data_IF_529200877638
#
_entry.id   IF_529200877638
#
_cell.length_a   1.000
_cell.length_b   1.000
_cell.length_c   1.000
_cell.angle_alpha   90.00
_cell.angle_beta   90.00
_cell.angle_gamma   90.00
#
_symmetry.space_group_name_H-M   'P 1'
#
loop_
_entity.id
_entity.type
_entity.pdbx_description
1 polymer ?
#
# COMPACT_ATOMS: atom_id res chain seq x y z
N UNK A 1 42.47 -1.68 43.68
CA UNK A 1 41.80 -0.14 43.45
C UNK A 1 41.18 0.06 41.99
N UNK A 2 42.11 -0.41 41.48
CA UNK A 2 41.67 -0.44 39.53
C UNK A 2 40.47 -0.96 38.65
N UNK A 3 40.24 -2.20 39.83
CA UNK A 3 39.30 -2.99 38.93
C UNK A 3 38.06 -3.00 38.72
N UNK A 4 37.26 -1.68 40.07
CA UNK A 4 35.92 -1.12 40.44
C UNK A 4 35.59 -0.34 39.54
N UNK A 5 36.47 0.57 38.84
CA UNK A 5 36.10 1.95 37.75
C UNK A 5 36.16 1.25 36.64
N UNK A 6 36.05 0.12 35.89
CA UNK A 6 35.75 -0.40 34.51
C UNK A 6 34.55 -1.32 34.94
N UNK A 7 34.34 -1.47 35.55
CA UNK A 7 32.37 -2.67 36.18
C UNK A 7 31.74 -1.95 36.24
N UNK A 8 31.98 -0.59 36.58
CA UNK A 8 31.04 0.56 36.79
C UNK A 8 30.65 1.28 35.89
N UNK A 9 31.91 1.93 34.65
CA UNK A 9 31.78 2.68 33.60
C UNK A 9 31.04 1.39 32.39
N UNK A 10 30.81 0.30 32.56
CA UNK A 10 30.42 -0.88 31.49
C UNK A 10 28.98 -0.92 32.09
N UNK A 11 28.40 -0.97 33.34
CA UNK A 11 27.37 -0.88 33.70
C UNK A 11 26.32 0.29 33.74
N UNK A 12 27.18 1.50 34.08
CA UNK A 12 26.77 2.67 33.67
C UNK A 12 26.41 2.91 32.02
N UNK A 13 27.21 2.15 30.86
CA UNK A 13 26.85 2.44 29.64
C UNK A 13 26.17 0.96 28.92
N UNK A 14 25.84 -0.11 29.52
CA UNK A 14 25.01 -0.73 29.22
C UNK A 14 23.61 -0.29 29.71
N UNK A 15 23.21 0.60 31.27
CA UNK A 15 22.57 0.80 31.66
C UNK A 15 21.16 2.17 30.58
N UNK A 16 22.55 3.05 30.31
CA UNK A 16 22.32 3.96 29.23
C UNK A 16 22.28 3.42 27.81
N UNK A 17 22.48 2.43 27.01
CA UNK A 17 22.40 1.68 26.31
C UNK A 17 20.67 1.00 26.46
N UNK A 18 20.55 0.36 27.09
CA UNK A 18 18.93 -0.15 27.53
C UNK A 18 18.14 0.63 27.88
N UNK A 19 18.41 2.36 28.34
CA UNK A 19 17.71 3.44 28.38
C UNK A 19 17.30 3.90 26.62
N UNK A 20 18.53 3.89 25.95
CA UNK A 20 18.07 4.35 24.71
C UNK A 20 17.56 3.54 23.78
N UNK A 21 17.06 2.62 24.44
CA UNK A 21 15.60 1.90 23.46
C UNK A 21 15.21 2.95 23.09
N UNK A 22 15.19 3.52 22.09
CA UNK A 22 14.28 4.80 21.47
C UNK A 22 13.14 4.65 22.81
N UNK A 23 12.31 5.72 22.71
CA UNK A 23 11.34 6.07 23.18
C UNK A 23 10.12 5.98 22.01
N UNK A 24 9.80 4.81 21.83
CA UNK A 24 8.94 4.71 20.42
C UNK A 24 7.68 5.25 21.04
N UNK A 25 7.41 6.62 19.78
CA UNK A 25 6.50 7.00 19.98
C UNK A 25 5.27 6.31 19.74
N UNK A 26 4.48 5.82 20.85
CA UNK A 26 3.36 4.77 20.94
C UNK A 26 2.05 5.79 20.38
N UNK A 27 2.00 6.72 19.73
CA UNK A 27 1.34 7.45 18.93
C UNK A 27 1.52 7.25 17.93
N UNK A 28 2.23 7.06 16.95
CA UNK A 28 3.40 6.92 15.48
C UNK A 28 2.68 5.49 15.53
N UNK A 29 3.25 4.66 16.03
CA UNK A 29 1.82 2.61 16.15
C UNK A 29 0.87 2.92 16.22
N UNK A 30 -0.08 3.91 16.76
CA UNK A 30 -1.43 4.06 16.78
C UNK A 30 -1.83 4.27 15.49
N UNK A 31 -1.38 5.56 14.65
CA UNK A 31 -1.97 5.59 13.89
C UNK A 31 -1.51 4.65 12.58
N UNK A 32 -0.15 4.30 12.39
CA UNK A 32 0.20 3.43 11.29
C UNK A 32 -0.96 2.29 11.38
N UNK A 33 -1.31 1.67 12.80
CA UNK A 33 -2.57 0.71 12.65
C UNK A 33 -3.86 0.72 12.32
N UNK A 34 -4.24 2.67 12.34
CA UNK A 34 -5.14 2.65 11.82
C UNK A 34 -5.34 3.03 10.41
N UNK A 35 -3.75 3.30 9.78
CA UNK A 35 -3.54 3.62 8.50
C UNK A 35 -4.01 1.90 7.90
N UNK A 36 -3.00 1.07 8.27
CA UNK A 36 -3.35 -0.34 7.88
C UNK A 36 -4.81 -0.97 7.41
N UNK A 37 -5.81 -1.39 8.60
CA UNK A 37 -6.39 -1.40 8.54
C UNK A 37 -7.72 -0.47 8.11
N UNK A 38 -7.62 0.72 7.42
CA UNK A 38 -8.41 1.55 6.69
C UNK A 38 -7.91 1.15 5.33
N UNK A 39 -6.75 0.93 4.72
CA UNK A 39 -6.07 0.41 3.46
C UNK A 39 -6.83 -1.23 3.15
N UNK A 40 -6.72 -1.95 4.54
CA UNK A 40 -7.73 -3.26 4.20
C UNK A 40 -8.86 -3.21 3.79
N UNK A 41 -9.77 -2.72 4.48
CA UNK A 41 -11.18 -2.05 4.45
C UNK A 41 -11.42 -1.47 2.84
N UNK A 42 -10.63 -0.39 2.59
CA UNK A 42 -10.44 -0.31 1.52
C UNK A 42 -10.40 -1.80 0.00
N UNK A 43 -9.35 -2.14 0.16
CA UNK A 43 -9.24 -3.78 -0.46
C UNK A 43 -10.73 -4.52 -0.46
N UNK A 44 -10.72 -4.72 0.28
CA UNK A 44 -12.59 -5.40 0.83
C UNK A 44 -13.23 -4.87 0.01
N UNK A 45 -14.13 -3.41 0.40
CA UNK A 45 -14.91 -2.64 -1.01
C UNK A 45 -14.38 -2.87 -2.04
N UNK A 46 -13.04 -2.79 -2.68
CA UNK A 46 -12.69 -2.89 -4.10
C UNK A 46 -13.01 -4.46 -4.85
N UNK A 47 -12.95 -5.49 -3.59
CA UNK A 47 -13.53 -6.95 -3.67
C UNK A 47 -14.50 -7.22 -3.89
N UNK A 48 -15.53 -6.43 -3.37
CA UNK A 48 -17.33 -6.87 -3.05
C UNK A 48 -18.18 -5.98 -3.67
N UNK A 49 -17.27 -5.46 -4.15
CA UNK A 49 -18.49 -3.48 -4.74
C UNK A 49 -18.69 -3.57 -5.97
N UNK A 50 -18.17 -4.76 -6.76
CA UNK A 50 -17.91 -5.10 -8.37
C UNK A 50 -17.36 -4.19 -8.83
N UNK A 51 -16.96 -2.67 -7.94
CA UNK A 51 -16.12 -1.47 -8.71
C UNK A 51 -14.90 -1.45 -8.98
N UNK A 52 -14.25 -1.82 -9.67
CA UNK A 52 -12.68 -1.28 -9.94
C UNK A 52 -11.88 -2.39 -11.06
N UNK A 53 -10.83 -2.56 -11.03
CA UNK A 53 -9.81 -3.31 -11.69
C UNK A 53 -8.47 -4.20 -10.61
N UNK A 54 -9.42 -5.25 -10.27
CA UNK A 54 -8.40 -6.31 -9.50
C UNK A 54 -9.03 -6.95 -9.73
N UNK A 55 -7.98 -8.30 -9.60
CA UNK A 55 -7.40 -9.87 -9.98
C UNK A 55 -8.98 -10.58 -9.41
N UNK A 56 -9.44 -10.15 -8.51
CA UNK A 56 -10.90 -11.13 -7.93
C UNK A 56 -11.82 -10.29 -7.72
N UNK A 57 -13.23 -10.11 -8.50
CA UNK A 57 -14.10 -9.58 -8.27
C UNK A 57 -15.41 -10.73 -8.01
N UNK A 58 -15.84 -10.51 -6.79
CA UNK A 58 -16.95 -11.36 -6.54
C UNK A 58 -18.35 -10.79 -7.16
N UNK A 59 -18.84 -11.63 -8.69
CA UNK A 59 -20.00 -11.88 -9.45
C UNK A 59 -20.97 -11.74 -8.71
N UNK A 60 -21.78 -10.59 -7.72
CA UNK A 60 -22.90 -10.87 -6.96
C UNK A 60 -23.46 -9.59 -7.59
N UNK A 61 -24.77 -9.49 -7.71
CA UNK A 61 -25.35 -8.72 -7.86
C UNK A 61 -25.97 -7.73 -6.94
N UNK A 62 -25.52 -6.55 -6.87
CA UNK A 62 -25.26 -5.65 -5.55
C UNK A 62 -26.73 -4.98 -5.99
N UNK A 63 -27.71 -4.37 -5.05
CA UNK A 63 -28.54 -3.87 -5.32
C UNK A 63 -27.96 -2.06 -5.08
N UNK A 64 -28.73 -1.59 -5.80
CA UNK A 64 -28.48 0.32 -6.32
C UNK A 64 -28.23 0.71 -4.74
N UNK A 65 -28.70 0.24 -3.72
CA UNK A 65 -28.59 1.35 -2.91
C UNK A 65 -27.12 0.39 -1.78
N UNK A 66 -26.67 -0.82 -1.54
CA UNK A 66 -25.45 -1.46 -2.01
C UNK A 66 -24.44 -0.81 -2.68
N UNK A 67 -24.48 -0.23 -3.50
CA UNK A 67 -23.75 0.06 -4.81
C UNK A 67 -23.59 1.08 -4.55
N UNK A 68 -24.40 2.06 -3.80
CA UNK A 68 -24.21 3.33 -3.48
C UNK A 68 -23.48 3.39 -2.09
N UNK A 69 -23.91 2.78 -1.60
CA UNK A 69 -22.90 2.60 0.09
C UNK A 69 -21.56 2.31 -0.15
N UNK A 70 -21.04 1.46 -1.12
CA UNK A 70 -19.36 0.89 -1.72
C UNK A 70 -18.99 1.85 -2.18
N UNK A 71 -19.51 2.69 -2.87
CA UNK A 71 -19.39 4.00 -4.06
C UNK A 71 -18.57 5.27 -2.66
N UNK A 72 -19.79 5.80 -1.65
CA UNK A 72 -19.86 6.71 -0.91
C UNK A 72 -18.57 6.39 0.13
N UNK A 73 -18.50 5.20 0.50
CA UNK A 73 -17.45 5.16 1.46
C UNK A 73 -16.17 4.56 0.52
N UNK A 74 -15.76 4.12 -0.61
CA UNK A 74 -14.81 4.06 -0.87
C UNK A 74 -14.05 5.34 -1.54
N UNK A 75 -14.93 6.34 -1.97
CA UNK A 75 -14.64 7.52 -2.23
C UNK A 75 -14.30 8.21 -1.35
N UNK A 76 -15.04 8.43 -0.18
CA UNK A 76 -14.49 9.08 1.10
C UNK A 76 -12.79 8.08 1.70
N UNK A 77 -13.27 7.40 2.02
CA UNK A 77 -11.87 6.54 2.29
C UNK A 77 -10.58 7.17 1.20
N UNK A 78 -11.10 6.64 -0.02
CA UNK A 78 -10.01 6.78 -1.24
C UNK A 78 -9.39 8.52 -1.42
N UNK A 79 -10.11 10.16 -0.99
CA UNK A 79 -9.85 10.79 -0.48
C UNK A 79 -9.23 10.88 0.62
N UNK A 80 -9.89 10.70 2.20
CA UNK A 80 -8.98 10.75 3.09
C UNK A 80 -7.47 10.01 3.17
N UNK A 81 -7.02 8.82 2.38
CA UNK A 81 -5.98 7.91 2.55
C UNK A 81 -5.19 9.24 1.99
N UNK A 82 -5.06 9.76 0.08
CA UNK A 82 -4.67 10.28 -0.12
C UNK A 82 -4.01 11.33 0.48
N UNK A 83 -4.88 12.34 0.97
CA UNK A 83 -4.50 13.79 2.04
C UNK A 83 -3.89 13.29 3.07
N UNK A 84 -4.02 12.49 4.10
CA UNK A 84 -3.37 11.83 5.14
C UNK A 84 -1.65 11.40 4.74
N UNK A 85 -1.49 10.61 3.19
CA UNK A 85 -0.16 10.14 3.12
C UNK A 85 0.47 11.41 2.73
N UNK A 86 -0.16 12.42 2.03
CA UNK A 86 0.26 13.90 1.53
C UNK A 86 0.98 14.69 2.27
N UNK A 87 0.10 14.98 3.75
CA UNK A 87 0.48 15.45 4.72
C UNK A 87 1.42 14.89 5.74
N UNK A 88 1.70 13.69 5.84
CA UNK A 88 2.63 12.78 6.12
C UNK A 88 3.43 13.55 5.25
N UNK A 89 3.80 12.96 4.26
CA UNK A 89 4.84 12.95 3.34
C UNK A 89 5.97 14.45 3.05
N UNK A 90 4.95 15.58 3.10
CA UNK A 90 5.29 17.02 3.31
C UNK A 90 5.94 17.24 4.87
N UNK A 91 4.96 16.75 5.85
CA UNK A 91 5.65 16.82 7.35
C UNK A 91 7.14 16.10 7.25
N UNK A 92 7.16 15.16 6.67
CA UNK A 92 8.92 14.77 6.67
C UNK A 92 9.55 15.13 5.73
N UNK A 93 9.04 15.76 4.64
CA UNK A 93 9.44 16.45 3.59
C UNK A 93 10.89 17.60 3.99
N UNK A 94 10.11 18.26 4.85
CA UNK A 94 10.96 19.71 5.37
C UNK A 94 11.73 19.13 5.95
N UNK A 95 12.12 18.00 7.07
CA UNK A 95 12.95 17.79 8.14
C UNK A 95 14.07 17.43 7.36
N UNK A 96 14.16 16.73 5.74
CA UNK A 96 14.91 15.91 5.70
C UNK A 96 15.58 17.10 4.56
N UNK A 97 14.54 17.27 3.74
CA UNK A 97 15.21 18.80 2.95
C UNK A 97 16.25 19.42 3.34
N UNK A 98 15.89 20.24 4.77
CA UNK A 98 17.17 20.99 5.23
C UNK A 98 18.54 20.67 5.48
N UNK A 99 18.30 19.07 5.85
CA UNK A 99 19.50 18.29 5.88
C UNK A 99 20.55 17.13 4.77
N UNK A 100 19.63 17.63 3.91
CA UNK A 100 20.42 17.04 2.34
C UNK A 100 20.64 17.62 1.22
N UNK A 101 19.70 18.86 0.96
CA UNK A 101 19.79 19.79 -0.02
C UNK A 101 18.60 19.08 -0.98
N UNK A 102 18.88 19.46 -2.22
CA UNK A 102 17.52 19.44 -3.60
C UNK A 102 18.01 17.97 -3.63
N UNK A 103 18.77 18.18 -4.36
CA UNK A 103 19.55 17.46 -5.75
C UNK A 103 20.14 15.70 -5.24
N UNK A 104 20.33 15.27 -3.74
CA UNK A 104 20.10 13.80 -3.35
C UNK A 104 19.04 13.30 -3.00
N UNK A 105 18.04 14.36 -2.26
CA UNK A 105 16.71 13.93 -1.88
C UNK A 105 16.54 13.52 -2.64
N UNK A 106 15.94 14.20 -4.12
CA UNK A 106 14.89 13.41 -5.36
C UNK A 106 15.73 12.23 -5.60
N UNK A 107 16.99 11.96 -5.82
CA UNK A 107 17.53 11.05 -6.45
C UNK A 107 17.25 9.78 -5.41
N UNK A 108 17.56 9.84 -4.30
CA UNK A 108 16.92 8.75 -3.38
C UNK A 108 15.63 8.30 -3.73
N UNK A 109 14.97 9.25 -3.43
CA UNK A 109 13.52 8.90 -3.84
C UNK A 109 12.82 8.36 -5.00
N UNK A 110 13.75 8.60 -6.27
CA UNK A 110 13.38 7.85 -7.72
C UNK A 110 13.47 6.65 -7.84
N UNK A 111 14.99 6.57 -7.18
CA UNK A 111 15.70 5.07 -7.01
C UNK A 111 14.89 4.26 -6.60
N UNK A 112 14.45 4.59 -4.96
CA UNK A 112 13.64 3.85 -4.18
C UNK A 112 12.05 3.21 -4.65
N UNK A 113 11.42 4.48 -5.16
CA UNK A 113 10.25 4.60 -5.62
C UNK A 113 10.54 4.08 -7.23
N UNK A 114 11.05 4.71 -7.65
CA UNK A 114 11.17 4.43 -9.22
C UNK A 114 11.04 2.58 -9.81
N UNK A 115 12.47 2.67 -9.30
CA UNK A 115 12.82 1.18 -9.48
C UNK A 115 11.45 -0.09 -9.91
N UNK A 116 11.57 0.16 -8.07
CA UNK A 116 10.07 -0.96 -8.16
C UNK A 116 8.55 -1.20 -8.72
N UNK A 117 8.76 0.42 -9.58
CA UNK A 117 6.93 0.64 -10.02
C UNK A 117 7.67 0.15 -11.30
N UNK A 118 8.61 0.89 -12.15
CA UNK A 118 9.56 -0.06 -13.10
C UNK A 118 9.10 -1.35 -13.40
N UNK A 119 9.80 -1.95 -12.29
CA UNK A 119 10.13 -3.73 -12.30
C UNK A 119 8.74 -3.99 -12.40
N UNK A 120 7.62 -3.52 -11.82
CA UNK A 120 6.35 -3.88 -11.40
C UNK A 120 5.17 -3.66 -13.48
N UNK A 121 5.57 -2.26 -13.45
CA UNK A 121 4.74 -2.12 -14.47
C UNK A 121 5.64 -3.18 -15.94
N UNK A 122 6.79 -3.44 -16.02
CA UNK A 122 7.07 -4.04 -17.09
C UNK A 122 7.05 -5.75 -16.91
N UNK A 123 6.97 -5.97 -15.56
CA UNK A 123 6.99 -7.46 -15.11
C UNK A 123 5.94 -7.92 -14.83
N UNK A 124 5.30 -7.40 -14.29
CA UNK A 124 4.66 -8.15 -13.54
C UNK A 124 2.95 -7.86 -13.94
N UNK A 125 2.91 -6.83 -14.68
CA UNK A 125 1.56 -6.26 -15.10
C UNK A 125 1.13 -7.00 -16.14
N UNK A 126 2.23 -6.92 -17.46
CA UNK A 126 2.12 -8.26 -18.62
C UNK A 126 1.72 -9.59 -18.28
N UNK A 127 2.54 -9.69 -16.97
CA UNK A 127 2.71 -11.45 -16.99
C UNK A 127 1.08 -11.61 -16.48
N UNK A 128 0.33 -10.79 -15.24
CA UNK A 128 -0.41 -11.06 -14.92
C UNK A 128 -1.76 -10.71 -16.19
N UNK A 129 -1.45 -9.99 -16.76
CA UNK A 129 -2.63 -10.06 -17.86
C UNK A 129 -2.61 -11.33 -19.02
N UNK A 130 -1.01 -11.90 -19.15
CA UNK A 130 -1.28 -12.94 -20.10
C UNK A 130 -1.67 -14.08 -19.59
N UNK A 131 -1.78 -13.81 -18.60
CA UNK A 131 -1.80 -15.19 -17.46
C UNK A 131 -3.86 -14.96 -17.43
N UNK A 132 -4.03 -13.75 -17.38
CA UNK A 132 -5.58 -13.25 -16.98
C UNK A 132 -5.98 -13.90 -18.65
N UNK A 133 -5.79 -13.04 -19.41
CA UNK A 133 -6.31 -13.33 -20.66
C UNK A 133 -5.89 -14.78 -21.23
N UNK A 134 -4.96 -15.78 -20.46
CA UNK A 134 -4.69 -17.00 -21.02
C UNK A 134 -5.66 -18.15 -20.40
N UNK A 135 -6.35 -17.85 -19.02
CA UNK A 135 -7.06 -18.42 -17.77
C UNK A 135 -8.19 -18.42 -18.51
N UNK A 136 -8.77 -16.96 -18.55
CA UNK A 136 -9.87 -16.77 -19.70
C UNK A 136 -10.20 -17.56 -20.62
N UNK A 137 -9.10 -17.52 -21.32
CA UNK A 137 -8.69 -18.17 -22.88
C UNK A 137 -9.42 -19.85 -22.66
N UNK A 138 -8.33 -20.01 -21.82
CA UNK A 138 -9.00 -21.79 -21.46
C UNK A 138 -10.00 -21.77 -20.89
N UNK A 139 -10.70 -21.00 -20.13
CA UNK A 139 -12.42 -21.61 -19.44
C UNK A 139 -13.25 -21.74 -20.92
N UNK A 140 -12.80 -20.57 -22.00
CA UNK A 140 -14.12 -20.69 -23.17
C UNK A 140 -13.55 -21.84 -23.78
N UNK A 141 -12.66 -21.99 -24.13
CA UNK A 141 -11.84 -23.37 -25.03
C UNK A 141 -12.84 -24.67 -24.26
N UNK A 142 -12.74 -24.59 -22.96
CA UNK A 142 -13.33 -25.86 -22.67
C UNK A 142 -14.52 -26.01 -22.58
N UNK A 143 -15.25 -25.01 -22.91
CA UNK A 143 -16.58 -25.09 -22.57
C UNK A 143 -17.22 -24.12 -23.81
N UNK A 144 -16.74 -25.64 -24.67
CA UNK A 144 -17.13 -25.63 -26.34
C UNK A 144 -18.67 -25.35 -26.67
N UNK A 145 -18.92 -24.29 -26.30
CA UNK A 145 -20.36 -23.97 -26.91
C UNK A 145 -20.07 -22.63 -26.86
N UNK A 146 -20.04 -21.61 -28.05
CA UNK A 146 -20.99 -20.35 -28.82
C UNK A 146 -21.43 -19.01 -27.63
N UNK A 147 -20.55 -18.57 -28.12
CA UNK A 147 -20.60 -17.26 -27.54
C UNK A 147 -20.81 -16.73 -29.59
N UNK A 148 -22.33 -16.23 -29.58
CA UNK A 148 -22.15 -15.74 -30.92
C UNK A 148 -21.21 -14.21 -30.24
N UNK A 149 -21.01 -13.50 -31.25
CA UNK A 149 -20.49 -11.92 -30.97
C UNK A 149 -21.64 -10.63 -30.56
N UNK A 150 -21.19 -9.81 -29.85
CA UNK A 150 -21.72 -8.62 -30.19
C UNK A 150 -23.06 -8.46 -30.34
N UNK A 151 -24.10 -8.04 -29.05
CA UNK A 151 -24.83 -7.31 -29.12
C UNK A 151 -23.71 -5.74 -28.32
N UNK A 152 -23.42 -5.56 -29.30
CA UNK A 152 -22.97 -4.07 -29.51
C UNK A 152 -23.50 -3.75 -31.11
N UNK A 153 -24.40 -3.04 -31.04
CA UNK A 153 -25.60 -2.82 -32.39
C UNK A 153 -26.18 -1.99 -31.78
N UNK A 154 -26.72 -0.88 -31.85
CA UNK A 154 -26.87 0.57 -31.36
C UNK A 154 -26.69 0.60 -29.98
#
# INVERSE_FOLDING_TARGET
>A
MLEQRTTSSIGLSEAKSRTETGQRLVFIDNIRWVVIILVVLMHLNVTYSTMGLWYYLEARDIGPLSQLLFGMYGSLNQAFMMGLLFLIAGYFVLGSFDKKGFKPFVTDRIIRLGIPTLIYMLLIHPVTMMIFYCVMRSQYALVGLKQTPICFTL
#
